data_IF_059480964359
#
_entry.id   IF_059480964359
#
_cell.length_a   1.000
_cell.length_b   1.000
_cell.length_c   1.000
_cell.angle_alpha   90.00
_cell.angle_beta   90.00
_cell.angle_gamma   90.00
#
_symmetry.space_group_name_H-M   'P 1'
#
loop_
_entity.id
_entity.type
_entity.pdbx_description
1 polymer ?
#
# COMPACT_ATOMS: atom_id res chain seq x y z
N UNK A 1 6.43 12.68 5.51
CA UNK A 1 6.44 11.06 5.02
C UNK A 1 7.83 11.19 5.80
N UNK A 2 9.55 11.39 5.05
CA UNK A 2 10.36 10.96 5.35
C UNK A 2 10.75 10.84 7.05
N UNK A 3 10.49 11.87 7.97
CA UNK A 3 10.39 11.77 9.00
C UNK A 3 10.06 10.38 9.96
N UNK A 4 8.95 9.89 9.22
CA UNK A 4 8.17 9.10 9.44
C UNK A 4 9.24 7.58 9.00
N UNK A 5 9.48 7.94 8.23
CA UNK A 5 10.18 6.48 7.49
C UNK A 5 11.67 6.11 8.35
N UNK A 6 12.40 7.22 8.34
CA UNK A 6 13.68 6.93 9.35
C UNK A 6 13.32 6.66 10.98
N UNK A 7 12.02 6.63 11.54
CA UNK A 7 11.41 6.71 12.87
C UNK A 7 11.31 5.20 12.81
N UNK A 8 10.66 4.63 11.72
CA UNK A 8 9.98 3.23 11.76
C UNK A 8 11.58 2.21 11.06
N UNK A 9 12.64 2.65 10.12
CA UNK A 9 13.83 2.25 10.33
C UNK A 9 14.61 1.86 11.69
N UNK A 10 14.52 3.00 12.41
CA UNK A 10 15.59 3.19 13.92
C UNK A 10 14.37 2.46 14.86
N UNK A 11 13.31 2.32 14.87
CA UNK A 11 12.47 0.96 15.55
C UNK A 11 12.93 -0.04 15.25
N UNK A 12 12.91 -0.49 13.62
CA UNK A 12 13.15 -1.76 13.50
C UNK A 12 14.04 -2.24 13.38
N UNK A 13 15.22 -1.24 13.58
CA UNK A 13 16.64 -1.58 13.65
C UNK A 13 16.94 -2.05 15.46
N UNK A 14 16.02 -1.34 16.13
CA UNK A 14 16.77 -1.53 17.62
C UNK A 14 15.90 -2.87 18.60
N UNK A 15 14.94 -3.59 17.29
CA UNK A 15 14.58 -5.24 18.23
C UNK A 15 15.88 -5.67 17.15
N UNK A 16 16.85 -5.83 17.03
CA UNK A 16 18.52 -6.71 16.82
C UNK A 16 19.34 -6.47 17.63
N UNK A 17 19.73 -7.44 18.16
CA UNK A 17 21.29 -7.40 18.86
C UNK A 17 22.33 -6.18 18.26
N UNK A 18 22.58 -6.52 16.93
CA UNK A 18 23.19 -5.75 16.41
C UNK A 18 22.44 -5.28 14.93
N UNK A 19 22.57 -3.80 15.32
CA UNK A 19 21.67 -3.07 14.31
C UNK A 19 22.48 -2.63 13.14
N UNK A 20 24.19 -2.32 13.39
CA UNK A 20 24.69 -1.81 12.30
C UNK A 20 25.09 -3.19 11.09
N UNK A 21 24.92 -4.17 11.95
CA UNK A 21 24.92 -5.50 10.72
C UNK A 21 23.57 -5.78 10.14
N UNK A 22 22.21 -5.67 10.85
CA UNK A 22 20.92 -5.62 10.48
C UNK A 22 20.98 -4.56 8.93
N UNK A 23 21.29 -3.12 9.69
CA UNK A 23 21.19 -2.25 8.63
C UNK A 23 22.24 -2.91 7.33
N UNK A 24 23.29 -3.14 7.10
CA UNK A 24 24.21 -4.04 6.22
C UNK A 24 23.64 -4.66 5.67
N UNK A 25 22.81 -6.02 6.36
CA UNK A 25 21.99 -6.74 5.40
C UNK A 25 20.89 -6.20 4.45
N UNK A 26 20.00 -5.41 5.38
CA UNK A 26 19.11 -4.65 4.19
C UNK A 26 20.08 -3.78 2.88
N UNK A 27 20.70 -3.16 3.01
CA UNK A 27 21.57 -2.29 2.12
C UNK A 27 22.10 -3.48 0.85
N UNK A 28 22.42 -4.91 1.08
CA UNK A 28 22.94 -5.81 0.76
C UNK A 28 22.22 -6.53 -0.06
N UNK A 29 20.95 -6.74 -0.03
CA UNK A 29 20.04 -7.32 -0.06
C UNK A 29 19.38 -6.39 -0.96
N UNK A 30 19.01 -4.99 -1.06
CA UNK A 30 18.26 -4.29 -1.54
C UNK A 30 19.23 -3.78 -2.53
N UNK A 31 20.30 -3.92 -2.25
CA UNK A 31 21.24 -3.53 -3.34
C UNK A 31 21.45 -4.69 -4.92
N UNK A 32 20.97 -5.93 -4.48
CA UNK A 32 21.41 -7.33 -5.10
C UNK A 32 20.00 -6.52 -6.42
N UNK A 33 18.69 -6.31 -5.81
CA UNK A 33 17.61 -5.65 -6.22
C UNK A 33 17.91 -4.80 -7.03
N UNK A 34 18.59 -3.83 -7.36
CA UNK A 34 19.02 -2.35 -7.53
C UNK A 34 18.61 -2.37 -8.93
N UNK A 35 19.31 -2.92 -10.13
CA UNK A 35 19.03 -2.99 -11.68
C UNK A 35 17.65 -3.31 -11.59
N UNK A 36 17.46 -4.45 -11.25
CA UNK A 36 15.73 -4.96 -11.85
C UNK A 36 14.49 -4.32 -11.13
N UNK A 37 14.65 -3.01 -9.74
CA UNK A 37 14.21 -2.69 -9.49
C UNK A 37 13.85 -0.87 -10.37
N UNK A 38 15.27 -0.42 -10.67
CA UNK A 38 14.81 0.39 -12.04
C UNK A 38 14.32 0.47 -12.87
N UNK A 39 14.88 -1.29 -14.00
CA UNK A 39 13.90 -1.38 -14.86
C UNK A 39 12.34 -1.12 -14.41
N UNK A 40 11.87 -1.39 -13.55
CA UNK A 40 10.45 -1.10 -13.13
C UNK A 40 9.69 0.38 -13.53
N UNK A 41 10.47 1.42 -13.31
CA UNK A 41 10.56 2.72 -13.74
C UNK A 41 10.60 3.21 -15.62
N UNK A 42 9.58 3.54 -15.65
CA UNK A 42 9.00 3.66 -17.12
C UNK A 42 9.91 5.13 -17.19
N UNK A 43 10.34 5.97 -16.30
CA UNK A 43 11.43 7.03 -16.92
C UNK A 43 12.81 6.49 -16.33
N UNK A 44 13.75 7.05 -16.48
CA UNK A 44 15.09 6.87 -15.75
C UNK A 44 15.32 7.24 -14.27
N UNK A 45 15.69 6.87 -13.42
CA UNK A 45 16.14 7.94 -12.41
C UNK A 45 17.15 8.71 -11.99
N UNK A 46 17.40 9.45 -11.73
CA UNK A 46 18.80 10.15 -12.15
C UNK A 46 19.58 10.33 -11.00
N UNK A 47 19.52 9.48 -10.15
CA UNK A 47 20.48 9.53 -8.45
C UNK A 47 21.66 8.08 -8.48
N UNK A 48 22.57 8.20 -7.66
CA UNK A 48 23.22 7.57 -7.40
C UNK A 48 22.66 5.54 -7.14
N UNK A 49 23.35 4.82 -7.71
CA UNK A 49 23.04 3.56 -7.19
C UNK A 49 23.24 3.50 -5.50
N UNK A 50 24.02 4.18 -4.91
CA UNK A 50 23.58 4.19 -2.85
C UNK A 50 22.45 4.82 -2.98
N UNK A 51 22.40 6.20 -3.56
CA UNK A 51 21.05 6.94 -2.52
C UNK A 51 20.11 5.89 -3.35
N UNK A 52 19.56 5.48 -4.13
CA UNK A 52 18.80 4.30 -4.52
C UNK A 52 18.77 3.70 -3.73
N UNK A 53 19.46 2.67 -3.20
CA UNK A 53 19.39 1.47 -2.28
C UNK A 53 19.02 1.98 -1.32
N UNK A 54 19.06 3.17 -0.32
CA UNK A 54 18.73 3.97 0.36
C UNK A 54 17.11 4.45 0.67
N UNK A 55 16.88 4.42 -0.58
CA UNK A 55 15.48 5.17 -0.76
C UNK A 55 14.76 4.35 -0.65
N UNK A 56 15.14 2.36 -1.08
CA UNK A 56 14.44 1.18 -1.08
C UNK A 56 14.22 0.59 0.06
N UNK A 57 15.29 0.57 0.95
CA UNK A 57 15.76 0.27 2.48
C UNK A 57 14.70 1.55 3.30
N UNK A 58 14.31 2.37 2.84
CA UNK A 58 13.64 3.17 3.69
C UNK A 58 12.05 3.06 3.46
N UNK A 59 11.75 3.22 2.04
CA UNK A 59 10.71 2.85 2.08
C UNK A 59 10.02 1.72 1.97
N UNK A 60 10.31 0.68 1.69
CA UNK A 60 10.20 -0.61 2.02
C UNK A 60 10.15 -1.07 3.65
N UNK A 61 10.91 -0.38 4.23
CA UNK A 61 11.01 0.00 5.53
C UNK A 61 9.82 -0.04 6.23
N UNK A 62 9.33 1.07 5.34
CA UNK A 62 8.02 2.05 6.21
C UNK A 62 7.12 1.51 5.81
N UNK A 63 6.42 0.38 4.41
CA UNK A 63 5.23 -0.12 3.89
C UNK A 63 5.46 -1.35 4.91
N UNK A 64 6.77 -1.95 5.16
CA UNK A 64 6.44 -3.46 5.33
C UNK A 64 6.04 -3.07 7.04
N UNK A 65 6.84 -2.16 7.84
CA UNK A 65 6.18 -2.27 9.34
C UNK A 65 4.88 -1.25 9.29
N UNK A 66 4.33 -0.58 8.64
CA UNK A 66 3.11 -0.04 8.52
C UNK A 66 2.48 -1.16 8.42
N UNK A 67 1.87 -2.34 7.36
CA UNK A 67 1.50 -3.20 7.28
C UNK A 67 1.00 -4.05 8.27
N UNK A 68 2.45 -4.70 9.11
CA UNK A 68 2.61 -4.76 10.45
C UNK A 68 1.55 -4.70 11.96
N UNK A 69 2.01 -3.09 11.63
CA UNK A 69 0.90 -2.43 12.81
C UNK A 69 -0.10 -2.85 12.38
N UNK A 70 -0.36 -2.80 11.63
CA UNK A 70 -1.93 -2.78 10.99
C UNK A 70 -2.69 -4.18 11.36
N UNK A 71 -2.04 -5.23 11.40
CA UNK A 71 -2.62 -6.60 11.25
C UNK A 71 -2.43 -6.69 13.26
N UNK A 72 -1.60 -5.99 14.05
CA UNK A 72 -1.77 -5.68 15.48
C UNK A 72 -2.45 -5.22 15.82
N UNK A 73 -3.28 -4.27 15.21
CA UNK A 73 -4.03 -3.26 15.61
C UNK A 73 -3.45 -1.99 16.54
N UNK A 74 -2.14 -1.93 16.67
CA UNK A 74 -1.10 -0.63 17.24
C UNK A 74 -1.13 0.47 17.12
N UNK A 75 -2.45 0.65 16.16
CA UNK A 75 -2.74 2.32 16.46
C UNK A 75 -2.99 3.46 17.31
N UNK A 76 -3.28 2.50 18.28
CA UNK A 76 -3.93 3.24 19.87
C UNK A 76 -2.64 3.83 20.81
N UNK A 77 -1.40 3.79 20.61
CA UNK A 77 -0.26 4.50 20.82
C UNK A 77 -0.04 5.94 20.89
N UNK A 78 -0.21 6.39 21.63
CA UNK A 78 -0.86 8.12 21.93
C UNK A 78 -0.52 8.84 21.18
N UNK A 79 1.17 8.66 20.94
CA UNK A 79 1.86 9.96 20.23
C UNK A 79 1.72 9.21 18.61
N UNK A 80 0.81 8.34 18.03
CA UNK A 80 1.35 8.35 16.77
C UNK A 80 0.47 8.99 15.60
N UNK A 81 0.98 9.67 14.76
CA UNK A 81 0.06 10.69 13.48
C UNK A 81 -0.91 9.85 12.89
N UNK A 82 -0.79 8.17 12.99
CA UNK A 82 -1.67 7.70 12.48
C UNK A 82 -3.30 7.16 13.39
N UNK A 83 -3.12 7.47 14.18
CA UNK A 83 -4.20 7.45 15.18
C UNK A 83 -5.69 7.96 13.80
N UNK A 84 -5.47 8.82 13.92
CA UNK A 84 -6.37 9.45 12.69
C UNK A 84 -7.10 8.48 11.72
N UNK A 85 -8.27 8.80 11.53
CA UNK A 85 -8.41 7.67 10.48
C UNK A 85 -8.56 8.45 9.11
N UNK A 86 -8.88 9.55 8.77
CA UNK A 86 -8.64 9.95 7.91
C UNK A 86 -7.19 10.19 7.05
N UNK A 87 -6.04 10.42 8.07
CA UNK A 87 -4.56 10.31 7.76
C UNK A 87 -3.86 8.87 7.51
N UNK A 88 -5.09 7.60 7.65
CA UNK A 88 -4.63 6.16 7.30
C UNK A 88 -5.69 5.86 5.98
N UNK A 89 -6.41 6.80 5.91
CA UNK A 89 -7.07 6.35 4.46
C UNK A 89 -6.78 7.63 3.64
N UNK A 90 -6.14 8.58 3.72
CA UNK A 90 -5.21 9.43 2.86
C UNK A 90 -3.74 8.31 2.52
N UNK A 91 -3.11 8.12 2.96
CA UNK A 91 -1.81 7.43 3.34
C UNK A 91 -2.37 5.59 2.20
N UNK A 92 -3.23 5.42 2.50
CA UNK A 92 -3.69 4.08 1.69
C UNK A 92 -4.23 4.48 0.00
N UNK A 93 -4.19 5.30 -0.12
CA UNK A 93 -4.58 5.76 -1.05
C UNK A 93 -3.16 6.51 -1.67
N UNK A 94 -2.85 7.32 -1.06
CA UNK A 94 -0.73 7.71 -1.99
C UNK A 94 -0.25 5.99 -2.02
N UNK A 95 -0.59 4.90 -1.55
CA UNK A 95 0.60 4.29 -1.50
C UNK A 95 -0.49 3.33 -2.52
N UNK A 96 -1.03 3.57 -3.45
CA UNK A 96 -1.76 3.32 -4.46
C UNK A 96 -1.83 4.24 -5.52
N UNK A 97 -0.88 5.36 -5.48
CA UNK A 97 -0.80 6.36 -6.71
C UNK A 97 0.60 5.68 -7.46
N UNK A 98 0.38 5.69 -8.77
CA UNK A 98 1.10 4.91 -9.78
C UNK A 98 2.48 5.15 -9.57
N UNK A 99 2.78 6.93 -9.17
CA UNK A 99 4.01 7.50 -9.23
C UNK A 99 4.92 7.13 -7.61
N UNK A 100 3.96 6.36 -7.00
CA UNK A 100 4.63 6.17 -5.57
C UNK A 100 4.25 4.52 -5.11
N UNK A 101 4.55 4.22 -6.39
CA UNK A 101 4.82 2.40 -5.92
C UNK A 101 6.07 1.96 -5.76
N UNK A 102 6.56 0.99 -4.90
CA UNK A 102 7.83 -0.10 -5.11
C UNK A 102 7.34 -0.83 -5.70
N UNK A 103 8.36 -1.61 -6.58
CA UNK A 103 8.22 -2.85 -7.18
C UNK A 103 8.24 -3.81 -6.13
N UNK A 104 6.84 -4.85 -6.46
CA UNK A 104 6.40 -5.53 -5.14
C UNK A 104 6.84 -6.98 -4.52
N UNK A 105 8.71 -7.30 -5.77
CA UNK A 105 9.42 -8.00 -4.97
C UNK A 105 10.40 -7.02 -4.04
N UNK A 106 10.43 -6.12 -4.02
CA UNK A 106 11.63 -5.44 -3.12
C UNK A 106 10.74 -5.43 -2.12
N UNK A 107 9.42 -5.32 -1.76
CA UNK A 107 8.53 -5.50 -0.34
C UNK A 107 8.35 -6.74 0.19
N UNK A 108 8.49 -7.79 -1.00
CA UNK A 108 8.60 -8.89 -0.42
C UNK A 108 9.59 -9.51 0.15
N UNK A 109 10.39 -9.16 -0.37
CA UNK A 109 12.26 -9.75 -0.32
C UNK A 109 12.48 -8.52 1.55
N UNK A 110 12.01 -7.59 1.26
CA UNK A 110 12.28 -6.60 2.62
C UNK A 110 11.56 -7.39 3.86
N UNK A 111 10.35 -8.11 3.76
CA UNK A 111 9.51 -8.39 4.29
C UNK A 111 10.36 -9.70 4.83
N UNK A 112 11.05 -10.47 3.95
CA UNK A 112 11.48 -11.67 4.16
C UNK A 112 12.61 -11.65 4.85
N UNK A 113 13.31 -10.99 4.76
CA UNK A 113 14.96 -10.34 5.82
C UNK A 113 14.33 -9.81 7.08
N UNK A 114 13.36 -9.71 7.34
CA UNK A 114 12.95 -8.60 8.56
C UNK A 114 11.27 -9.40 9.26
N UNK A 115 11.16 -10.91 8.75
CA UNK A 115 10.39 -11.70 9.37
C UNK A 115 10.61 -11.99 11.21
N UNK A 116 9.39 -12.14 11.64
CA UNK A 116 9.67 -12.00 13.21
C UNK A 116 8.84 -13.61 13.50
N UNK A 117 9.23 -13.73 14.98
CA UNK A 117 8.23 -14.84 15.65
C UNK A 117 6.24 -14.60 15.14
N UNK A 118 6.15 -13.33 15.30
CA UNK A 118 4.75 -13.02 15.04
C UNK A 118 4.65 -13.27 13.61
N UNK A 119 4.96 -13.23 12.64
CA UNK A 119 4.95 -13.54 11.32
C UNK A 119 5.00 -15.10 10.57
N UNK A 120 5.14 -15.64 11.87
CA UNK A 120 5.75 -16.65 11.36
C UNK A 120 4.37 -17.78 10.32
N UNK A 121 2.99 -17.37 10.57
CA UNK A 121 1.82 -17.95 10.20
C UNK A 121 1.28 -17.17 8.83
N UNK A 122 1.84 -15.83 9.03
CA UNK A 122 1.59 -14.64 7.96
C UNK A 122 2.47 -14.50 6.76
N UNK A 123 1.74 -14.66 5.87
CA UNK A 123 2.43 -14.17 4.39
C UNK A 123 2.58 -12.69 4.39
N UNK A 124 3.14 -12.01 3.02
CA UNK A 124 3.22 -10.75 2.57
C UNK A 124 1.78 -10.31 2.11
N UNK A 125 1.17 -11.00 1.35
CA UNK A 125 -0.26 -10.61 0.75
C UNK A 125 -1.25 -10.30 1.96
N UNK A 126 -1.08 -11.05 2.55
CA UNK A 126 -1.96 -11.24 4.17
C UNK A 126 -2.10 -9.50 4.84
N UNK A 127 -0.74 -9.25 4.98
CA UNK A 127 -0.53 -7.71 5.59
C UNK A 127 -1.24 -6.72 4.65
N UNK A 128 -0.82 -7.00 3.04
CA UNK A 128 -1.36 -5.48 2.13
C UNK A 128 -2.81 -6.27 2.05
N UNK A 129 -3.46 -7.10 2.00
CA UNK A 129 -5.08 -7.25 2.29
C UNK A 129 -5.45 -6.69 3.62
N UNK A 130 -4.90 -7.21 4.88
CA UNK A 130 -5.48 -6.66 5.82
C UNK A 130 -5.09 -5.11 6.03
N UNK A 131 -4.17 -4.66 5.71
CA UNK A 131 -4.08 -3.00 5.77
C UNK A 131 -5.22 -2.46 4.71
N UNK A 132 -5.45 -3.00 3.34
CA UNK A 132 -6.25 -2.21 2.40
C UNK A 132 -7.96 -2.29 2.83
N UNK A 133 -7.62 -3.50 3.56
CA UNK A 133 -9.80 -3.69 4.08
C UNK A 133 -10.19 -2.39 5.21
N UNK A 134 -9.31 -2.10 5.80
CA UNK A 134 -10.02 -1.18 7.11
C UNK A 134 -9.48 0.27 6.58
N UNK A 135 -8.55 0.20 5.28
CA UNK A 135 -8.49 1.97 4.96
C UNK A 135 -8.92 2.67 3.89
N UNK A 136 -9.28 1.17 3.17
CA UNK A 136 -10.22 1.65 1.87
C UNK A 136 -11.71 1.47 2.24
N UNK A 137 -12.48 2.06 1.43
CA UNK A 137 -14.52 2.14 2.28
C UNK A 137 -14.69 0.55 2.00
N UNK A 138 -15.64 0.30 2.63
CA UNK A 138 -16.04 -1.21 3.02
C UNK A 138 -16.87 -1.26 1.25
N UNK A 139 -17.48 -0.99 0.50
CA UNK A 139 -17.90 -1.01 -0.24
C UNK A 139 -17.42 -2.15 -1.27
N UNK A 140 -15.70 -2.25 -1.49
CA UNK A 140 -14.51 -2.94 -2.02
C UNK A 140 -14.38 -4.44 -1.35
N UNK A 141 -14.84 -4.31 -0.32
CA UNK A 141 -14.00 -5.40 0.77
C UNK A 141 -15.00 -6.57 1.68
N UNK A 142 -16.63 -6.30 0.85
CA UNK A 142 -17.46 -7.86 1.29
C UNK A 142 -16.71 -8.75 0.79
N UNK A 143 -15.73 -9.08 0.71
CA UNK A 143 -14.86 -10.45 -0.04
C UNK A 143 -14.75 -11.12 1.00
N UNK A 144 -15.94 -12.12 1.20
CA UNK A 144 -16.07 -13.10 2.93
C UNK A 144 -14.73 -14.43 2.20
N UNK A 145 -13.86 -14.34 3.20
CA UNK A 145 -12.98 -15.43 3.55
C UNK A 145 -11.73 -15.28 1.93
N UNK A 146 -10.47 -15.19 2.88
CA UNK A 146 -9.40 -15.74 2.02
C UNK A 146 -9.40 -17.13 1.67
N UNK A 147 -9.72 -17.14 0.64
CA UNK A 147 -9.90 -18.55 -0.55
C UNK A 147 -8.49 -18.77 -0.41
N UNK A 148 -7.78 -20.25 -0.54
CA UNK A 148 -6.84 -20.50 -0.69
C UNK A 148 -5.67 -20.07 -1.41
N UNK A 149 -4.20 -19.40 -1.22
CA UNK A 149 -3.32 -18.93 -1.84
C UNK A 149 -3.84 -18.31 -3.49
N UNK A 150 -3.97 -16.84 -3.50
CA UNK A 150 -3.84 -16.44 -4.95
C UNK A 150 -2.19 -16.74 -5.08
N UNK A 151 -2.31 -17.33 -6.47
CA UNK A 151 -1.07 -17.51 -7.22
C UNK A 151 -0.77 -16.22 -7.54
N UNK A 152 -0.05 -15.35 -7.13
CA UNK A 152 0.45 -13.99 -7.55
C UNK A 152 0.57 -14.05 -9.01
N UNK A 153 -0.04 -13.55 -9.85
CA UNK A 153 0.34 -13.48 -11.02
C UNK A 153 2.09 -13.01 -11.26
N UNK A 154 3.25 -13.80 -11.75
CA UNK A 154 4.40 -13.06 -11.61
C UNK A 154 4.71 -12.08 -12.43
N UNK A 155 3.92 -11.56 -12.69
CA UNK A 155 3.76 -10.32 -13.85
C UNK A 155 3.63 -8.69 -12.77
N UNK A 156 2.34 -9.12 -11.55
CA UNK A 156 2.10 -8.20 -10.79
C UNK A 156 3.26 -7.93 -10.15
N UNK A 157 3.82 -6.62 -10.27
CA UNK A 157 5.40 -5.70 -10.27
C UNK A 157 4.86 -4.89 -9.88
N UNK A 158 3.94 -4.41 -8.77
CA UNK A 158 3.24 -2.97 -7.66
C UNK A 158 2.25 -3.41 -6.60
N UNK A 159 2.26 -2.39 -5.92
CA UNK A 159 0.64 -2.98 -4.75
C UNK A 159 -0.29 -2.16 -5.62
N UNK A 160 -0.44 -1.51 -6.24
CA UNK A 160 -1.74 -1.23 -6.91
C UNK A 160 -2.71 -1.90 -8.09
N UNK A 161 -1.55 -2.88 -8.50
CA UNK A 161 -1.48 -4.44 -9.46
C UNK A 161 -1.86 -5.36 -9.12
N UNK A 162 -1.25 -5.63 -7.61
CA UNK A 162 -1.88 -6.60 -6.72
C UNK A 162 -3.46 -6.41 -6.38
N UNK A 163 -3.66 -5.47 -5.79
CA UNK A 163 -5.00 -4.94 -4.83
C UNK A 163 -6.09 -4.72 -6.35
N UNK A 164 -5.75 -4.04 -7.68
CA UNK A 164 -6.30 -4.72 -9.11
C UNK A 164 -6.46 -6.05 -9.10
N UNK A 165 -5.81 -6.95 -9.55
CA UNK A 165 -5.92 -7.81 -9.42
C UNK A 165 -7.14 -9.01 -8.35
N UNK A 166 -6.51 -8.72 -7.78
CA UNK A 166 -7.09 -9.35 -6.07
C UNK A 166 -8.53 -8.71 -6.55
N UNK A 167 -8.54 -7.25 -6.32
CA UNK A 167 -10.43 -7.55 -6.79
C UNK A 167 -10.94 -7.78 -8.03
N UNK A 168 -10.41 -7.37 -9.31
CA UNK A 168 -11.12 -7.60 -10.19
C UNK A 168 -11.14 -8.94 -10.08
N UNK A 169 -10.90 -10.55 -9.65
CA UNK A 169 -10.70 -11.87 -9.40
C UNK A 169 -12.70 -11.62 -8.93
N UNK A 170 -12.33 -10.77 -7.72
CA UNK A 170 -13.36 -11.05 -6.73
C UNK A 170 -14.78 -10.41 -6.62
N UNK A 171 -14.90 -8.94 -7.68
CA UNK A 171 -15.63 -8.26 -7.77
C UNK A 171 -16.59 -9.20 -8.77
N UNK A 172 -18.08 -9.41 -8.63
CA UNK A 172 -18.94 -10.55 -9.37
C UNK A 172 -19.19 -8.92 -10.65
N UNK A 173 -18.72 -9.26 -11.22
CA UNK A 173 -18.73 -8.61 -12.89
C UNK A 173 -20.39 -7.99 -13.23
N UNK A 174 -21.17 -8.63 -12.25
CA UNK A 174 -22.84 -8.73 -12.73
C UNK A 174 -23.32 -8.61 -11.35
N UNK A 175 -22.64 -8.25 -10.09
CA UNK A 175 -23.99 -7.54 -9.03
C UNK A 175 -24.42 -6.43 -9.12
N UNK A 176 -25.46 -6.64 -9.22
CA UNK A 176 -26.21 -5.24 -9.07
C UNK A 176 -25.24 -4.84 -8.00
N UNK A 177 -25.16 -2.89 -7.91
CA UNK A 177 -24.56 -2.03 -7.21
C UNK A 177 -25.26 -2.54 -5.92
N UNK A 178 -25.28 -2.85 -4.90
CA UNK A 178 -25.63 -2.96 -3.94
C UNK A 178 -26.88 -1.54 -3.72
N UNK A 179 -28.31 -1.46 -4.24
CA UNK A 179 -28.81 -0.13 -4.46
C UNK A 179 -29.66 -0.10 -3.30
N UNK A 180 -28.91 -0.48 -2.16
CA UNK A 180 -29.96 -0.02 -0.70
C UNK A 180 -28.47 0.03 0.17
N UNK A 181 -29.06 1.33 0.61
CA UNK A 181 -28.11 1.71 1.58
C UNK A 181 -27.05 2.85 1.00
N UNK A 182 -27.02 4.15 0.65
CA UNK A 182 -26.42 5.35 1.02
C UNK A 182 -25.13 5.89 0.09
N UNK A 183 -26.27 5.62 -0.72
CA UNK A 183 -25.22 7.12 -1.45
C UNK A 183 -25.90 8.49 -1.29
N UNK A 184 -26.60 8.71 -0.32
CA UNK A 184 -27.38 9.89 0.42
C UNK A 184 -26.18 11.18 0.40
N UNK A 185 -24.90 10.86 0.09
CA UNK A 185 -24.07 11.74 -0.06
C UNK A 185 -23.39 12.12 -1.49
N UNK A 186 -24.13 11.17 -2.45
CA UNK A 186 -23.76 12.02 -3.83
C UNK A 186 -25.31 12.43 -4.12
N UNK A 187 -25.16 13.35 -4.61
CA UNK A 187 -26.37 14.34 -4.90
C UNK A 187 -26.53 13.92 -6.38
N UNK A 188 -27.74 13.46 -6.81
CA UNK A 188 -27.51 12.81 -8.65
C UNK A 188 -27.58 14.17 -9.11
N UNK A 189 -27.36 14.25 -10.40
CA UNK A 189 -26.86 15.28 -11.71
C UNK A 189 -28.88 16.01 -11.33
N UNK A 190 -29.93 15.18 -11.18
CA UNK A 190 -31.27 16.04 -11.15
C UNK A 190 -31.37 15.84 -9.68
N UNK A 191 -31.26 15.72 -8.88
CA UNK A 191 -31.38 16.54 -7.66
C UNK A 191 -30.69 17.85 -7.50
N UNK A 192 -29.39 18.22 -8.05
CA UNK A 192 -28.65 19.36 -8.45
C UNK A 192 -29.66 20.39 -9.33
N UNK A 193 -29.80 19.44 -10.50
CA UNK A 193 -30.50 20.73 -11.34
C UNK A 193 -31.86 21.19 -10.91
N UNK A 194 -32.58 20.39 -9.61
CA UNK A 194 -33.96 20.46 -8.99
C UNK A 194 -33.70 21.67 -7.86
N UNK A 195 -32.50 21.52 -7.46
CA UNK A 195 -32.11 22.78 -6.43
C UNK A 195 -31.52 23.94 -6.79
N UNK A 196 -31.29 23.93 -8.09
CA UNK A 196 -31.30 24.88 -8.78
C UNK A 196 -29.68 25.62 -9.44
N UNK A 197 -28.70 24.34 -9.39
CA UNK A 197 -27.88 24.28 -9.97
C UNK A 197 -27.79 24.00 -11.48
N UNK A 198 -26.98 25.31 -12.41
CA UNK A 198 -27.13 25.09 -13.96
C UNK A 198 -25.69 24.02 -13.96
N UNK A 199 -25.87 23.57 -14.94
CA UNK A 199 -24.66 22.61 -15.83
C UNK A 199 -24.28 23.30 -16.82
N UNK A 200 -22.74 23.83 -17.32
CA UNK A 200 -22.45 24.40 -18.14
C UNK A 200 -21.18 22.99 -18.90
N UNK A 201 -21.55 23.15 -20.31
CA UNK A 201 -21.01 21.95 -21.55
C UNK A 201 -19.57 22.81 -21.49
N UNK A 202 -18.60 22.51 -21.02
CA UNK A 202 -17.11 23.02 -21.70
C UNK A 202 -17.29 22.35 -22.75
N UNK A 203 -16.88 23.11 -23.59
CA UNK A 203 -16.35 22.40 -25.09
C UNK A 203 -14.87 22.30 -24.76
N UNK A 204 -14.38 20.98 -24.95
CA UNK A 204 -12.97 21.33 -24.83
C UNK A 204 -12.31 21.37 -26.41
N UNK A 205 -11.33 22.42 -26.63
CA UNK A 205 -10.68 22.24 -27.70
C UNK A 205 -9.62 21.06 -27.75
N UNK A 206 -10.14 20.45 -29.06
CA UNK A 206 -9.36 19.15 -29.42
C UNK A 206 -8.49 19.07 -30.35
#
# INVERSE_FOLDING_TARGET
MERHKVLYLKNLLRRSKDPGYLFSCFCHRMGKLEARARCCYAEPIEISGSEFVEMLVLDACFIVELFRRFKLDLWDDDNNVFRTSWIRKKLGRDLLVADNQLPLFVLQEFYAITKMHEDEETNFQDLILGFFSKVLPVQLLKVSKIGPFLEVDPKITHLLGFMYDYYWERVPRFAPPPYEENWNFIISATNLEEAGVKFEKIEGDS
#
